data_IF_903889362969
#
_entry.id   IF_903889362969
#
_cell.length_a   1.000
_cell.length_b   1.000
_cell.length_c   1.000
_cell.angle_alpha   90.00
_cell.angle_beta   90.00
_cell.angle_gamma   90.00
#
_symmetry.space_group_name_H-M   'P 1'
#
loop_
_entity.id
_entity.type
_entity.pdbx_description
1 polymer ?
#
# COMPACT_ATOMS: atom_id res chain seq x y z
N UNK A 1 -23.78 15.94 56.35
CA UNK A 1 -24.79 15.68 55.27
C UNK A 1 -23.91 15.58 54.05
N UNK A 2 -23.45 14.28 54.04
CA UNK A 2 -21.98 14.27 52.88
C UNK A 2 -23.01 13.73 51.83
N UNK A 3 -22.78 14.37 50.99
CA UNK A 3 -23.48 13.79 49.52
C UNK A 3 -22.64 13.03 48.98
N UNK A 4 -23.14 11.42 49.02
CA UNK A 4 -22.54 10.35 48.18
C UNK A 4 -22.68 10.55 46.56
N UNK A 5 -21.51 10.39 46.24
CA UNK A 5 -22.08 10.61 44.40
C UNK A 5 -21.44 9.08 44.06
N UNK A 6 -22.67 8.45 43.76
CA UNK A 6 -22.14 7.04 43.19
C UNK A 6 -21.55 7.10 41.71
N UNK A 7 -20.30 6.29 41.74
CA UNK A 7 -19.67 6.31 40.78
C UNK A 7 -19.84 5.74 39.57
N UNK A 8 -21.00 6.19 38.93
CA UNK A 8 -20.80 5.16 37.65
C UNK A 8 -19.74 5.10 36.85
N UNK A 9 -19.27 4.23 36.78
CA UNK A 9 -18.35 3.27 36.02
C UNK A 9 -19.65 3.73 34.71
N UNK A 10 -18.89 4.62 33.69
CA UNK A 10 -19.69 4.23 32.30
C UNK A 10 -18.79 3.59 31.54
N UNK A 11 -19.26 2.17 31.34
CA UNK A 11 -19.10 1.66 30.27
C UNK A 11 -19.49 2.08 29.27
N UNK A 12 -17.82 2.20 28.80
CA UNK A 12 -18.08 3.01 27.41
C UNK A 12 -17.45 1.91 26.45
N UNK A 13 -18.75 1.02 25.47
CA UNK A 13 -18.74 0.08 24.93
C UNK A 13 -17.16 0.26 24.27
N UNK A 14 -16.02 -1.02 24.32
CA UNK A 14 -14.82 -1.22 23.71
C UNK A 14 -14.90 -0.77 22.56
N UNK A 15 -16.49 -0.69 21.54
CA UNK A 15 -17.13 -0.81 20.04
C UNK A 15 -16.68 0.61 19.69
N UNK A 16 -16.21 1.77 20.43
CA UNK A 16 -16.26 2.58 19.83
C UNK A 16 -15.11 3.55 19.10
N UNK A 17 -14.02 2.12 19.28
CA UNK A 17 -12.33 2.42 18.91
C UNK A 17 -12.15 2.14 17.72
N UNK A 18 -12.55 1.33 16.79
CA UNK A 18 -12.70 1.57 14.91
C UNK A 18 -12.59 2.93 14.77
N UNK A 19 -12.86 4.18 15.21
CA UNK A 19 -12.66 5.24 14.58
C UNK A 19 -11.43 5.32 13.49
N UNK A 20 -11.80 4.97 12.68
CA UNK A 20 -11.22 5.51 11.21
C UNK A 20 -9.77 5.64 11.25
N UNK A 21 -8.90 4.42 10.82
CA UNK A 21 -7.40 4.88 10.81
C UNK A 21 -6.66 5.76 10.51
N UNK A 22 -5.89 6.54 11.39
CA UNK A 22 -5.53 8.25 10.80
C UNK A 22 -4.89 7.65 9.47
N UNK A 23 -4.90 9.01 8.68
CA UNK A 23 -3.81 8.76 7.63
C UNK A 23 -2.46 8.66 7.39
N UNK A 24 -1.93 9.12 8.70
CA UNK A 24 -0.53 8.76 8.87
C UNK A 24 -0.28 7.17 8.88
N UNK A 25 -1.19 6.22 9.76
CA UNK A 25 -1.40 4.93 9.76
C UNK A 25 -1.05 4.05 8.78
N UNK A 26 -1.95 4.65 7.21
CA UNK A 26 -2.40 3.80 5.89
C UNK A 26 -0.82 4.30 5.56
N UNK A 27 -0.45 5.57 5.55
CA UNK A 27 1.14 5.53 4.76
C UNK A 27 2.15 4.81 5.42
N UNK A 28 2.27 4.24 7.12
CA UNK A 28 3.38 3.54 7.33
C UNK A 28 2.97 2.35 6.95
N UNK A 29 1.53 1.73 6.82
CA UNK A 29 1.01 0.33 6.68
C UNK A 29 1.25 0.20 4.59
N UNK A 30 1.16 1.40 3.86
CA UNK A 30 1.61 1.28 2.46
C UNK A 30 2.89 1.11 2.33
N UNK A 31 4.10 2.12 3.61
CA UNK A 31 5.71 1.78 2.89
C UNK A 31 6.24 0.24 3.49
N UNK A 32 5.29 -0.22 4.56
CA UNK A 32 5.73 -1.68 5.13
C UNK A 32 5.74 -2.37 3.63
N UNK A 33 4.01 -2.56 3.17
CA UNK A 33 3.66 -2.76 2.13
C UNK A 33 5.19 -2.98 0.68
N UNK A 34 5.42 -2.02 0.39
CA UNK A 34 6.63 -1.74 -0.48
C UNK A 34 7.43 -2.26 -0.25
N UNK A 35 8.34 -2.08 1.39
CA UNK A 35 9.59 -2.43 1.63
C UNK A 35 9.13 -3.95 1.58
N UNK A 36 8.19 -5.42 1.90
CA UNK A 36 8.01 -6.47 1.49
C UNK A 36 8.19 -6.74 0.44
N UNK A 37 7.18 -6.10 -1.11
CA UNK A 37 7.56 -6.28 -2.23
C UNK A 37 9.11 -6.22 -2.50
N UNK A 38 9.58 -5.32 -2.23
CA UNK A 38 11.14 -5.27 -2.72
C UNK A 38 12.05 -6.52 -2.36
N UNK A 39 11.87 -6.85 -0.69
CA UNK A 39 12.00 -8.06 -0.24
C UNK A 39 11.80 -9.51 -1.07
N UNK A 40 11.26 -9.20 -1.75
CA UNK A 40 9.93 -10.30 -2.49
C UNK A 40 11.42 -10.89 -4.03
N UNK A 41 11.37 -9.08 -4.48
CA UNK A 41 12.48 -9.10 -5.16
C UNK A 41 13.75 -9.65 -5.05
N UNK A 42 13.98 -8.86 -4.07
CA UNK A 42 15.61 -9.43 -3.55
C UNK A 42 16.02 -10.91 -3.51
N UNK A 43 15.10 -11.89 -2.75
CA UNK A 43 15.15 -13.23 -2.79
C UNK A 43 14.99 -13.88 -4.20
N UNK A 44 14.84 -13.19 -5.54
CA UNK A 44 14.17 -14.08 -6.74
C UNK A 44 15.95 -13.66 -7.32
N UNK A 45 16.85 -13.44 -6.52
CA UNK A 45 18.45 -12.91 -7.06
C UNK A 45 19.32 -14.76 -6.66
N UNK A 46 18.38 -15.72 -5.59
CA UNK A 46 18.77 -16.54 -5.18
C UNK A 46 17.73 -17.76 -5.20
N UNK A 47 18.20 -19.20 -6.15
CA UNK A 47 17.20 -19.88 -6.39
C UNK A 47 16.84 -20.57 -5.18
N UNK A 48 17.17 -20.72 -3.72
CA UNK A 48 17.06 -21.41 -2.51
C UNK A 48 15.70 -20.46 -1.75
N UNK A 49 16.12 -19.06 -1.96
CA UNK A 49 14.74 -18.38 -1.59
C UNK A 49 13.88 -17.97 -1.82
N UNK A 50 13.66 -18.13 -3.60
CA UNK A 50 13.16 -17.84 -4.70
C UNK A 50 11.23 -17.91 -4.38
N UNK A 51 11.06 -19.12 -3.26
CA UNK A 51 9.62 -19.62 -2.91
C UNK A 51 9.20 -18.76 -1.61
N UNK A 52 9.99 -18.44 -0.82
CA UNK A 52 9.74 -18.08 0.32
C UNK A 52 9.61 -16.24 0.16
N UNK A 53 10.39 -15.76 -0.87
CA UNK A 53 11.06 -14.14 -1.46
C UNK A 53 9.35 -14.16 -2.33
N UNK A 54 8.57 -14.74 -2.94
CA UNK A 54 6.83 -14.81 -3.89
C UNK A 54 6.37 -14.32 -2.86
N UNK A 55 6.29 -15.04 -1.43
CA UNK A 55 5.27 -14.85 -0.66
C UNK A 55 5.23 -13.69 0.10
N UNK A 56 6.42 -13.23 0.19
CA UNK A 56 6.74 -11.91 1.05
C UNK A 56 6.41 -11.28 -0.35
N UNK A 57 6.70 -11.13 -1.51
CA UNK A 57 6.21 -10.00 -2.54
C UNK A 57 4.24 -10.46 -2.12
N UNK A 58 3.98 -11.45 -2.16
CA UNK A 58 2.83 -11.45 -2.21
C UNK A 58 1.86 -10.38 -1.61
N UNK A 59 2.44 -11.25 -0.22
CA UNK A 59 1.66 -10.43 0.86
C UNK A 59 1.77 -8.49 1.26
N UNK A 60 3.33 -8.57 0.56
CA UNK A 60 3.91 -6.77 0.31
C UNK A 60 2.65 -6.31 -0.55
N UNK A 61 2.46 -6.77 -1.85
CA UNK A 61 1.14 -6.59 -2.66
C UNK A 61 -0.14 -6.42 -2.03
N UNK A 62 -0.45 -7.16 -0.95
CA UNK A 62 -1.80 -7.09 -0.68
C UNK A 62 -2.10 -5.76 0.04
N UNK A 63 -1.09 -5.73 0.87
CA UNK A 63 -0.62 -4.81 2.61
C UNK A 63 -0.72 -3.48 1.72
N UNK A 64 0.32 -3.42 0.50
CA UNK A 64 0.23 -2.24 -0.47
C UNK A 64 -0.83 -1.22 -1.05
N UNK A 65 -1.72 -2.50 -1.62
CA UNK A 65 -2.96 -2.33 -2.58
C UNK A 65 -4.30 -1.59 -1.41
N UNK A 66 -4.64 -2.48 0.13
CA UNK A 66 -5.27 -2.17 1.24
C UNK A 66 -5.01 -0.67 1.51
N UNK A 67 -3.75 -0.39 1.89
CA UNK A 67 -3.52 0.76 2.46
C UNK A 67 -3.22 2.16 1.37
N UNK A 68 -3.48 1.69 0.11
CA UNK A 68 -3.26 2.59 -0.65
C UNK A 68 -4.73 2.88 -1.11
N UNK A 69 -5.58 1.86 -1.64
CA UNK A 69 -7.42 2.56 -1.21
C UNK A 69 -7.45 2.83 0.17
N UNK A 70 -6.83 2.33 1.17
CA UNK A 70 -7.65 3.39 2.48
C UNK A 70 -7.05 4.78 2.85
N UNK A 71 -5.55 5.28 1.93
CA UNK A 71 -5.28 6.66 1.85
C UNK A 71 -6.21 7.22 1.28
N UNK A 72 -6.71 6.70 -0.19
CA UNK A 72 -7.50 7.35 -1.38
C UNK A 72 -8.69 7.59 -0.63
N UNK A 73 -9.30 6.70 -0.19
CA UNK A 73 -10.44 6.95 0.86
C UNK A 73 -10.45 8.19 2.06
N UNK A 74 -9.22 8.35 2.27
CA UNK A 74 -9.30 9.77 3.43
C UNK A 74 -9.39 10.97 2.51
N UNK A 75 -8.36 10.86 1.30
CA UNK A 75 -8.01 11.94 0.55
C UNK A 75 -9.50 12.46 -0.17
N UNK A 76 -9.95 11.27 -0.56
CA UNK A 76 -11.35 11.88 -1.29
C UNK A 76 -12.53 12.60 -0.35
N UNK A 77 -12.62 12.07 0.82
CA UNK A 77 -13.34 12.90 1.81
C UNK A 77 -12.65 14.50 2.09
N UNK A 78 -11.50 14.62 1.61
CA UNK A 78 -10.80 16.30 1.92
C UNK A 78 -11.18 16.79 0.57
N UNK A 79 -11.60 16.45 -0.47
CA UNK A 79 -12.04 17.24 -2.00
C UNK A 79 -13.31 18.37 -1.62
N UNK A 80 -13.29 19.73 -2.09
CA UNK A 80 -13.95 20.20 -2.25
C UNK A 80 -15.49 19.44 -2.71
N UNK A 81 -16.76 20.09 -2.46
CA UNK A 81 -17.72 19.30 -3.40
C UNK A 81 -17.91 19.77 -4.79
N UNK A 82 -18.31 19.02 -6.00
CA UNK A 82 -18.08 19.27 -6.81
C UNK A 82 -16.84 18.73 -7.85
N UNK A 83 -15.45 18.44 -6.73
CA UNK A 83 -14.22 17.92 -7.39
C UNK A 83 -14.74 16.83 -8.07
N UNK A 84 -13.97 16.30 -9.36
CA UNK A 84 -13.62 15.10 -9.92
C UNK A 84 -13.27 14.12 -8.87
N UNK A 85 -13.89 12.83 -8.73
CA UNK A 85 -13.43 11.76 -8.01
C UNK A 85 -12.07 11.97 -7.89
N UNK A 86 -11.18 11.48 -6.77
CA UNK A 86 -9.93 11.11 -6.76
C UNK A 86 -9.48 9.80 -6.95
N UNK A 87 -10.25 8.43 -7.62
CA UNK A 87 -10.16 7.55 -7.81
C UNK A 87 -9.71 7.92 -9.71
N UNK A 88 -10.33 8.69 -9.59
CA UNK A 88 -10.33 9.05 -12.04
C UNK A 88 -9.22 9.54 -12.05
N UNK A 89 -8.20 10.24 -11.31
CA UNK A 89 -7.00 10.99 -11.70
C UNK A 89 -6.21 10.33 -12.40
N UNK A 90 -5.51 10.94 -13.01
CA UNK A 90 -5.32 10.09 -14.36
C UNK A 90 -3.33 9.29 -13.56
N UNK A 91 -3.22 10.13 -12.74
CA UNK A 91 -1.33 9.45 -11.82
C UNK A 91 -2.27 8.52 -10.81
N UNK A 92 -3.58 8.45 -10.41
CA UNK A 92 -4.01 6.76 -9.63
C UNK A 92 -4.40 6.01 -10.46
N UNK A 93 -4.95 6.35 -11.29
CA UNK A 93 -5.00 5.19 -12.79
C UNK A 93 -3.73 4.80 -13.19
N UNK A 94 -2.56 5.25 -13.16
CA UNK A 94 -1.24 5.43 -13.82
C UNK A 94 -0.68 4.89 -12.84
N UNK A 95 -0.64 4.79 -11.49
CA UNK A 95 -0.36 3.81 -10.04
C UNK A 95 -0.88 2.34 -10.05
N UNK A 96 -1.98 2.68 -10.69
CA UNK A 96 -2.71 0.96 -10.08
C UNK A 96 -1.74 -0.03 -11.45
N UNK A 97 -2.03 0.92 -12.76
CA UNK A 97 -1.51 -0.18 -13.86
C UNK A 97 0.32 -0.38 -13.53
N UNK A 98 0.86 0.22 -12.80
CA UNK A 98 2.32 0.01 -12.42
C UNK A 98 2.18 -0.55 -11.63
N UNK A 99 1.92 -0.69 -10.64
CA UNK A 99 1.41 -1.49 -9.30
C UNK A 99 1.23 -3.23 -9.98
N UNK A 100 0.04 -3.32 -10.90
CA UNK A 100 0.00 -4.52 -11.64
C UNK A 100 1.25 -5.14 -12.38
N UNK A 101 2.10 -4.26 -13.23
CA UNK A 101 2.89 -4.55 -13.42
C UNK A 101 4.22 -5.24 -12.70
N UNK A 102 4.26 -4.46 -11.67
CA UNK A 102 5.07 -4.77 -10.45
C UNK A 102 4.70 -6.50 -9.67
N UNK A 103 3.37 -6.07 -9.57
CA UNK A 103 2.77 -7.99 -8.97
C UNK A 103 3.16 -8.71 -10.47
N UNK A 104 3.07 -8.42 -11.60
CA UNK A 104 3.41 -9.35 -12.61
C UNK A 104 4.62 -9.63 -12.84
N UNK A 105 5.70 -8.90 -12.88
CA UNK A 105 7.38 -8.96 -13.49
C UNK A 105 7.99 -10.28 -12.72
N UNK A 106 7.35 -10.90 -11.03
CA UNK A 106 8.25 -11.93 -10.92
C UNK A 106 7.80 -13.28 -10.97
N UNK A 107 6.80 -13.29 -12.51
CA UNK A 107 6.10 -14.05 -12.85
C UNK A 107 6.77 -14.80 -14.32
N UNK A 108 7.69 -13.39 -14.63
CA UNK A 108 8.61 -13.10 -16.12
C UNK A 108 9.75 -14.14 -15.99
N UNK A 109 10.40 -14.24 -14.33
CA UNK A 109 11.27 -14.75 -13.92
C UNK A 109 11.39 -16.17 -14.00
N UNK A 110 10.32 -16.61 -13.35
CA UNK A 110 9.72 -17.80 -13.10
C UNK A 110 9.42 -18.77 -14.30
N UNK A 111 8.73 -17.88 -15.38
CA UNK A 111 8.63 -18.57 -16.91
C UNK A 111 10.12 -18.48 -17.58
N UNK A 112 10.72 -17.99 -17.16
CA UNK A 112 12.63 -17.89 -17.67
C UNK A 112 12.55 -16.65 -18.90
N UNK A 113 11.42 -16.11 -19.16
CA UNK A 113 11.14 -15.18 -20.09
C UNK A 113 12.58 -13.60 -19.63
N UNK A 114 12.71 -13.80 -18.25
CA UNK A 114 13.64 -12.41 -18.09
C UNK A 114 14.69 -13.10 -16.98
N UNK A 115 15.47 -12.61 -16.77
CA UNK A 115 16.41 -12.73 -15.84
C UNK A 115 16.29 -12.40 -14.07
N UNK A 116 16.09 -12.94 -13.17
CA UNK A 116 15.82 -12.33 -11.86
C UNK A 116 16.81 -11.52 -11.72
N UNK A 117 18.18 -10.60 -12.33
CA UNK A 117 18.25 -9.84 -12.46
C UNK A 117 17.85 -8.42 -13.00
N UNK A 118 17.32 -8.88 -14.00
CA UNK A 118 16.90 -8.12 -14.95
C UNK A 118 15.72 -8.00 -14.13
N UNK A 119 14.44 -8.35 -14.18
CA UNK A 119 13.22 -8.33 -13.54
C UNK A 119 13.40 -7.41 -12.02
N UNK A 120 14.47 -7.28 -11.30
CA UNK A 120 15.02 -6.53 -10.13
C UNK A 120 15.49 -5.32 -10.62
N UNK A 121 16.17 -4.82 -11.57
CA UNK A 121 15.96 -3.60 -12.63
C UNK A 121 14.90 -2.64 -12.71
N UNK A 122 14.34 -3.88 -13.17
CA UNK A 122 12.60 -3.20 -13.54
C UNK A 122 11.95 -2.58 -12.20
N UNK A 123 11.70 -3.78 -11.81
CA UNK A 123 11.40 -3.78 -10.49
C UNK A 123 11.39 -2.16 -9.85
N UNK A 124 12.89 -1.87 -9.70
CA UNK A 124 13.56 -0.50 -8.62
C UNK A 124 12.91 0.74 -10.10
N UNK A 125 13.12 0.45 -11.28
CA UNK A 125 12.33 1.45 -12.44
C UNK A 125 11.19 1.83 -11.86
N UNK A 126 10.59 0.85 -12.08
CA UNK A 126 8.82 0.89 -12.20
C UNK A 126 8.55 1.68 -10.25
N UNK A 127 9.40 0.68 -9.44
CA UNK A 127 9.34 1.72 -8.02
C UNK A 127 9.30 2.95 -7.56
N UNK A 128 10.25 3.60 -8.37
CA UNK A 128 10.77 4.84 -8.46
C UNK A 128 9.88 5.48 -9.06
N UNK A 129 9.20 5.17 -10.31
CA UNK A 129 8.32 5.67 -11.19
C UNK A 129 6.97 5.71 -10.15
N UNK A 130 6.25 4.96 -9.45
CA UNK A 130 5.61 5.03 -8.32
C UNK A 130 5.32 5.73 -7.63
N UNK A 131 6.97 6.14 -7.06
CA UNK A 131 7.38 6.99 -6.01
C UNK A 131 7.20 8.29 -6.53
N UNK A 132 7.77 8.84 -7.32
CA UNK A 132 6.89 10.29 -8.38
C UNK A 132 6.14 10.17 -8.45
N UNK A 133 5.06 9.72 -9.01
CA UNK A 133 3.97 9.72 -8.78
C UNK A 133 2.92 9.72 -7.62
N UNK A 134 3.32 9.35 -6.84
CA UNK A 134 3.10 9.46 -4.99
C UNK A 134 3.21 10.80 -4.17
N UNK A 135 4.57 11.36 -4.83
CA UNK A 135 5.12 12.41 -4.52
C UNK A 135 4.77 13.85 -5.37
N UNK A 136 4.87 13.81 -6.32
CA UNK A 136 4.63 15.03 -7.28
C UNK A 136 3.15 14.98 -7.48
N UNK A 137 2.19 14.07 -7.68
CA UNK A 137 0.92 13.79 -7.59
C UNK A 137 0.31 15.01 -9.10
N UNK A 138 1.37 15.03 -10.32
CA UNK A 138 1.35 15.68 -11.76
C UNK A 138 -0.30 15.78 -11.87
N UNK A 139 -0.48 16.61 -12.32
CA UNK A 139 -1.77 17.21 -12.99
C UNK A 139 -1.05 16.79 -14.46
N UNK A 140 -1.84 15.62 -14.84
CA UNK A 140 -1.66 15.51 -16.21
C UNK A 140 -3.01 15.28 -17.23
#
# INVERSE_FOLDING_TARGET
MIDFVPWRLSWRPLTASFKTMSLPFYHYLHLIGLILIFVGYGGLLSAERAKTAMMWHGIGLVISLVSGFGMAAKYAKMLPEGAPSYYMQPWVLIKIVLWLVLGFLPLLAKKKILTGSSVVKLAILFGAALAYLGYFKPVI
#
